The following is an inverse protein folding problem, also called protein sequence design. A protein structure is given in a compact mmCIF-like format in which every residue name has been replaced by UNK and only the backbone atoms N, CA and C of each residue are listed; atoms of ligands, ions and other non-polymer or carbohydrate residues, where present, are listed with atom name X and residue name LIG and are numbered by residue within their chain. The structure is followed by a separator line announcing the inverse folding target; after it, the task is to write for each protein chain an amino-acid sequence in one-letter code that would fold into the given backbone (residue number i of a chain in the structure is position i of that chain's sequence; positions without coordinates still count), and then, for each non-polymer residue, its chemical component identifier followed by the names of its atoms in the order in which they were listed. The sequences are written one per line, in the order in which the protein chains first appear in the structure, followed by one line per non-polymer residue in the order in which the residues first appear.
data_IF_377240516611
#
_entry.id   IF_377240516611
#
_cell.length_a   1.000
_cell.length_b   1.000
_cell.length_c   1.000
_cell.angle_alpha   90.00
_cell.angle_beta   90.00
_cell.angle_gamma   90.00
#
_symmetry.space_group_name_H-M   'P 1'
#
loop_
_entity.id
_entity.type
_entity.pdbx_description
1 polymer ?
#
# COMPACT_ATOMS: atom_id res chain seq x y z
N UNK A 1 -12.75 -4.37 19.82
CA UNK A 1 -11.35 -4.43 19.77
C UNK A 1 -10.88 -3.56 19.00
N UNK A 2 -9.81 -2.72 19.36
CA UNK A 2 -9.08 -1.32 18.96
C UNK A 2 -7.74 -1.71 18.35
N UNK A 3 -7.32 -1.41 17.58
CA UNK A 3 -5.92 -1.99 17.17
C UNK A 3 -4.89 -0.10 17.16
N UNK A 4 -4.20 -0.10 16.87
CA UNK A 4 -3.53 1.00 17.15
C UNK A 4 -2.46 0.62 15.81
N UNK A 5 -2.94 1.61 14.55
CA UNK A 5 -2.38 1.28 13.11
C UNK A 5 -1.08 1.60 12.74
N UNK A 6 -0.70 2.49 13.63
CA UNK A 6 0.70 3.35 13.43
C UNK A 6 1.68 2.52 14.17
N UNK A 7 1.69 1.87 15.23
CA UNK A 7 2.97 0.94 15.81
C UNK A 7 2.64 -0.44 15.12
N UNK A 8 2.18 -1.33 15.83
CA UNK A 8 2.54 -2.56 14.89
C UNK A 8 0.91 -3.53 14.88
N UNK A 9 0.73 -3.98 13.68
CA UNK A 9 -0.68 -4.62 13.01
C UNK A 9 -0.74 -6.10 14.06
N UNK A 10 -1.72 -6.70 14.85
CA UNK A 10 -1.40 -7.94 15.21
C UNK A 10 -1.10 -8.89 13.59
N UNK A 11 -0.85 -10.03 14.30
CA UNK A 11 -0.40 -10.82 13.56
C UNK A 11 -1.65 -11.66 12.95
N UNK A 12 -2.87 -11.51 13.21
CA UNK A 12 -3.97 -11.82 12.73
C UNK A 12 -4.37 -10.70 11.27
N UNK A 13 -4.04 -9.57 11.49
CA UNK A 13 -4.21 -8.33 10.58
C UNK A 13 -2.87 -8.42 9.30
N UNK A 14 -1.74 -8.94 10.19
CA UNK A 14 -0.67 -9.52 8.94
C UNK A 14 -0.95 -10.39 7.84
N UNK A 15 -1.56 -11.38 8.60
CA UNK A 15 -1.71 -12.67 7.73
C UNK A 15 -3.30 -12.29 6.90
N UNK A 16 -4.00 -11.20 7.07
CA UNK A 16 -5.11 -10.64 6.41
C UNK A 16 -4.81 -10.19 5.29
N UNK A 17 -3.73 -9.26 5.28
CA UNK A 17 -2.82 -8.64 4.27
C UNK A 17 -2.33 -10.03 3.38
N UNK A 18 -1.62 -10.62 4.13
CA UNK A 18 -0.98 -11.55 3.15
C UNK A 18 -2.05 -11.86 1.99
N UNK A 19 -2.98 -12.62 2.92
CA UNK A 19 -4.02 -13.50 2.35
C UNK A 19 -4.47 -13.06 1.08
N UNK A 20 -4.76 -11.32 1.19
CA UNK A 20 -5.42 -10.75 0.00
C UNK A 20 -4.18 -10.35 -0.88
N UNK A 21 -2.67 -10.45 -1.05
CA UNK A 21 -1.78 -10.58 -1.61
C UNK A 21 -1.95 -11.62 -2.91
N UNK A 22 -2.10 -12.95 -1.84
CA UNK A 22 -2.61 -14.20 -2.51
C UNK A 22 -3.86 -14.05 -3.29
N UNK A 23 -4.82 -13.36 -2.77
CA UNK A 23 -5.72 -13.36 -3.74
C UNK A 23 -5.58 -12.63 -5.07
N UNK A 24 -4.76 -11.27 -4.75
CA UNK A 24 -4.40 -10.53 -5.99
C UNK A 24 -3.59 -11.46 -7.14
N UNK A 25 -3.10 -12.35 -6.40
CA UNK A 25 -1.59 -13.13 -7.46
C UNK A 25 -2.96 -13.99 -7.96
N UNK A 26 -3.50 -14.83 -7.49
CA UNK A 26 -4.39 -15.92 -8.01
C UNK A 26 -4.99 -15.17 -9.07
N UNK A 27 -5.32 -13.55 -9.19
CA UNK A 27 -6.30 -13.11 -10.56
C UNK A 27 -5.62 -12.56 -11.47
N UNK A 28 -4.06 -12.71 -11.55
CA UNK A 28 -3.09 -12.55 -12.23
C UNK A 28 -2.28 -11.72 -11.98
N UNK A 29 -2.01 -10.81 -10.94
CA UNK A 29 -1.65 -9.65 -10.01
C UNK A 29 -0.50 -9.97 -9.42
N UNK A 30 0.56 -10.31 -10.30
CA UNK A 30 1.75 -10.57 -9.26
C UNK A 30 3.02 -9.51 -9.05
N UNK A 31 2.17 -8.13 -9.63
CA UNK A 31 3.52 -6.85 -9.20
C UNK A 31 3.27 -6.55 -7.12
N UNK A 32 1.89 -7.13 -6.67
CA UNK A 32 1.75 -6.40 -5.59
C UNK A 32 2.32 -7.61 -4.50
N UNK A 33 2.89 -6.69 -3.24
CA UNK A 33 3.15 -8.06 -2.73
C UNK A 33 2.17 -7.28 -1.27
N UNK A 34 2.23 -8.30 0.02
CA UNK A 34 1.58 -7.80 0.92
C UNK A 34 2.46 -6.59 1.81
N UNK A 35 3.54 -5.84 1.05
CA UNK A 35 4.30 -5.03 2.16
C UNK A 35 3.95 -3.38 0.98
N UNK A 36 3.40 -4.10 -0.31
CA UNK A 36 2.75 -2.94 -0.82
C UNK A 36 1.71 -2.76 -0.47
N UNK A 37 0.72 -3.52 -0.26
CA UNK A 37 -0.85 -3.62 0.58
C UNK A 37 -0.43 -2.63 2.00
N UNK A 38 0.02 -2.99 2.76
CA UNK A 38 -0.17 -2.73 3.75
C UNK A 38 0.66 -1.17 3.39
N UNK A 39 1.34 -1.04 2.76
CA UNK A 39 2.02 0.54 2.39
C UNK A 39 1.05 1.24 2.16
N UNK A 40 0.06 0.86 1.47
CA UNK A 40 -0.97 1.41 1.07
C UNK A 40 -2.50 1.85 1.83
N UNK A 41 -2.70 1.02 2.64
CA UNK A 41 -2.95 0.86 3.76
C UNK A 41 -2.58 1.84 4.64
N UNK A 42 -1.19 1.96 4.93
CA UNK A 42 -1.07 3.06 6.21
C UNK A 42 -1.26 4.76 5.39
N UNK A 43 -0.77 4.70 4.15
CA UNK A 43 -1.18 5.98 3.39
C UNK A 43 -2.38 7.01 2.86
N UNK A 44 -2.52 5.74 2.76
CA UNK A 44 -4.32 6.31 2.03
C UNK A 44 -5.36 5.91 2.84
N UNK A 45 -6.10 4.75 3.29
CA UNK A 45 -6.76 4.42 3.67
C UNK A 45 -6.74 4.64 5.56
N UNK A 46 -5.73 5.01 6.39
CA UNK A 46 -5.38 4.84 7.35
C UNK A 46 -4.70 6.24 8.03
N UNK A 47 -4.08 7.12 7.08
CA UNK A 47 -3.98 8.30 6.97
C UNK A 47 -3.59 9.46 7.91
N UNK A 48 -4.94 9.47 8.42
CA UNK A 48 -5.38 10.16 9.75
C UNK A 48 -5.65 9.24 11.28
N UNK A 49 -5.45 8.34 10.94
CA UNK A 49 -6.16 7.52 11.96
C UNK A 49 -5.06 6.70 13.04
N UNK A 50 -4.87 6.65 13.66
CA UNK A 50 -4.11 6.22 15.08
C UNK A 50 -4.58 4.70 15.85
N UNK A 51 -5.96 4.79 16.06
CA UNK A 51 -6.63 3.74 16.52
C UNK A 51 -8.08 3.08 15.56
N UNK A 52 -7.93 2.19 15.43
CA UNK A 52 -9.50 2.10 14.42
C UNK A 52 -9.90 0.31 15.00
N UNK A 53 -11.57 0.49 14.69
CA UNK A 53 -11.68 -1.01 15.52
C UNK A 53 -11.61 -2.12 14.47
N UNK A 54 -10.85 -3.60 15.60
CA UNK A 54 -10.65 -4.51 14.57
C UNK A 54 -11.19 -4.49 13.30
N UNK A 55 -12.85 -4.76 13.45
CA UNK A 55 -13.45 -4.43 12.25
C UNK A 55 -13.38 -4.07 11.37
N UNK A 56 -13.18 -2.49 11.27
CA UNK A 56 -13.16 -1.62 10.88
C UNK A 56 -11.65 -2.05 10.13
N UNK A 57 -10.50 -2.46 10.55
CA UNK A 57 -9.29 -2.76 10.13
C UNK A 57 -9.63 -4.20 8.63
N UNK A 58 -10.24 -4.89 8.86
CA UNK A 58 -10.69 -5.85 8.31
C UNK A 58 -11.82 -5.71 6.94
N UNK A 59 -12.73 -4.96 7.19
CA UNK A 59 -13.21 -4.69 6.36
C UNK A 59 -12.52 -3.72 5.30
N UNK A 60 -11.28 -2.76 5.53
CA UNK A 60 -11.01 -1.84 4.78
C UNK A 60 -9.65 -3.08 4.09
N UNK A 61 -9.16 -4.16 4.61
CA UNK A 61 -8.60 -4.90 3.93
C UNK A 61 -9.05 -6.00 2.96
N UNK A 62 -10.06 -6.47 3.49
CA UNK A 62 -11.26 -7.40 3.04
C UNK A 62 -11.87 -6.45 1.37
N UNK A 63 -12.45 -5.36 1.34
CA UNK A 63 -12.79 -4.72 0.82
C UNK A 63 -11.69 -4.34 -0.29
N UNK A 64 -10.86 -4.46 -0.44
CA UNK A 64 -9.85 -3.85 -1.10
C UNK A 64 -9.72 -4.62 -2.31
N UNK A 65 -9.41 -3.43 -3.65
CA UNK A 65 -9.32 -4.13 -4.68
C UNK A 65 -7.83 -3.93 -5.70
N UNK A 66 -7.25 -4.92 -6.08
CA UNK A 66 -5.99 -4.41 -6.76
C UNK A 66 -5.72 -3.54 -7.47
N UNK A 67 -6.88 -2.54 -8.27
CA UNK A 67 -6.71 -1.69 -8.67
C UNK A 67 -6.89 -0.22 -8.08
N UNK A 68 -7.02 -0.21 -6.78
CA UNK A 68 -6.73 0.76 -5.98
C UNK A 68 -5.37 0.69 -5.33
N UNK A 69 -4.65 -0.20 -5.03
CA UNK A 69 -2.85 -0.17 -4.70
C UNK A 69 -2.54 -0.26 -5.94
N UNK A 70 -2.51 -0.68 -7.02
CA UNK A 70 -1.98 -0.23 -8.18
C UNK A 70 -2.31 1.10 -9.02
N UNK A 71 -3.09 1.65 -8.45
CA UNK A 71 -3.22 3.33 -8.99
C UNK A 71 -1.98 3.88 -8.00
N UNK A 72 -2.31 3.63 -6.79
CA UNK A 72 -1.30 4.10 -5.42
C UNK A 72 0.18 3.32 -5.85
N UNK A 73 0.45 2.70 -6.04
CA UNK A 73 2.33 2.07 -6.67
C UNK A 73 2.25 3.49 -7.83
N UNK A 74 1.53 2.80 -8.82
CA UNK A 74 2.17 3.82 -10.00
C UNK A 74 2.42 5.47 -9.65
N UNK A 75 1.49 5.84 -8.49
CA UNK A 75 1.47 7.77 -8.35
C UNK A 75 2.98 7.39 -7.88
N UNK A 76 2.81 6.60 -7.18
CA UNK A 76 4.13 6.44 -5.94
C UNK A 76 5.53 7.29 -6.70
N UNK A 77 5.43 5.86 -7.70
CA UNK A 77 6.54 6.05 -8.64
C UNK A 77 7.04 7.19 -9.45
N UNK A 78 5.92 7.66 -9.68
CA UNK A 78 5.66 8.92 -10.65
C UNK A 78 6.10 9.85 -9.87
N UNK A 79 5.90 10.09 -8.59
CA UNK A 79 6.12 11.00 -7.71
C UNK A 79 7.59 11.08 -7.22
N UNK A 80 8.13 10.29 -6.90
CA UNK A 80 9.34 9.77 -6.37
C UNK A 80 10.46 9.78 -7.80
N UNK A 81 10.17 9.62 -9.15
CA UNK A 81 11.11 10.07 -10.55
C UNK A 81 10.97 11.27 -10.78
N UNK A 82 9.92 12.01 -10.26
CA UNK A 82 9.71 13.63 -10.23
C UNK A 82 10.74 14.30 -9.63
N UNK A 83 10.68 14.12 -8.42
CA UNK A 83 11.32 13.95 -7.10
C UNK A 83 13.19 14.27 -8.05
N UNK A 84 13.36 12.87 -7.66
CA UNK A 84 14.82 12.14 -8.20
C UNK A 84 15.25 12.95 -9.71
N UNK A 85 14.69 12.80 -10.50
CA UNK A 85 14.65 12.82 -12.12
C UNK A 85 15.56 14.43 -12.44
N UNK A 86 14.85 15.42 -11.42
CA UNK A 86 15.47 16.90 -12.11
C UNK A 86 16.62 16.86 -12.22
N UNK A 87 17.95 16.42 -11.10
CA UNK A 87 19.25 16.24 -11.61
C UNK A 87 19.36 15.56 -12.21
N UNK A 88 19.17 13.89 -12.59
CA UNK A 88 19.35 12.78 -14.16
C UNK A 88 18.82 13.38 -14.65
N UNK A 89 18.06 14.03 -14.93
CA UNK A 89 17.39 14.25 -16.20
C UNK A 89 18.56 15.76 -16.52
N UNK A 90 18.67 16.54 -15.60
CA UNK A 90 19.43 16.95 -16.25
C UNK A 90 20.48 17.12 -16.81
N UNK A 91 21.30 16.08 -16.16
CA UNK A 91 22.56 15.25 -16.39
C UNK A 91 22.51 14.45 -17.84
N UNK A 92 21.20 13.88 -18.50
CA UNK A 92 20.90 13.71 -19.56
C UNK A 92 21.06 14.50 -20.48
N UNK A 93 20.10 15.50 -20.08
CA UNK A 93 19.75 16.65 -21.46
C UNK A 93 21.16 17.10 -21.37
N UNK A 94 21.97 17.66 -20.56
CA UNK A 94 23.67 18.55 -20.74
C UNK A 94 24.36 18.25 -21.16
N UNK A 95 24.49 16.99 -21.87
CA UNK A 95 25.36 15.77 -22.86
C UNK A 95 24.77 15.76 -24.11
#
# INVERSE_FOLDING_TARGET
MEIDVRKHLPLDILFLIRIKANEFKSEGVHTISSHDIKEYLYEMKWKNSDILEMCDVIDDIMSLHFSEVFEYLKLKVIKEASTLKIDDFSELIAK
#
